data_IF_936468751257
#
_entry.id   IF_936468751257
#
_cell.length_a   1.000
_cell.length_b   1.000
_cell.length_c   1.000
_cell.angle_alpha   90.00
_cell.angle_beta   90.00
_cell.angle_gamma   90.00
#
_symmetry.space_group_name_H-M   'P 1'
#
loop_
_entity.id
_entity.type
_entity.pdbx_description
1 polymer ?
#
# COMPACT_ATOMS: atom_id res chain seq x y z
N UNK A 1 2.63 -3.52 -17.14
CA UNK A 1 2.22 -5.18 -17.09
C UNK A 1 0.97 -5.17 -18.05
N UNK A 2 1.68 -6.10 -19.11
CA UNK A 2 0.40 -6.82 -20.20
C UNK A 2 -0.93 -6.61 -20.14
N UNK A 3 -1.74 -5.78 -20.26
CA UNK A 3 -3.08 -5.51 -20.01
C UNK A 3 -3.62 -6.84 -20.35
N UNK A 4 -4.19 -7.47 -19.18
CA UNK A 4 -5.46 -8.75 -19.45
C UNK A 4 -6.51 -8.89 -19.34
N UNK A 5 -7.32 -8.81 -20.37
CA UNK A 5 -8.75 -9.56 -20.40
C UNK A 5 -9.15 -10.80 -19.68
N UNK A 6 -10.71 -10.85 -19.22
CA UNK A 6 -11.37 -11.37 -18.70
C UNK A 6 -10.84 -13.13 -18.98
N UNK A 7 -10.13 -13.22 -20.50
CA UNK A 7 -10.51 -14.31 -21.17
C UNK A 7 -9.23 -14.86 -21.65
N UNK A 8 -8.60 -14.10 -21.02
CA UNK A 8 -6.69 -13.97 -21.40
C UNK A 8 -6.01 -14.24 -19.95
N UNK A 9 -6.69 -13.89 -18.98
CA UNK A 9 -5.87 -14.20 -17.48
C UNK A 9 -5.74 -15.24 -17.66
N UNK A 10 -4.36 -15.56 -17.07
CA UNK A 10 -3.77 -17.02 -16.58
C UNK A 10 -3.38 -17.17 -14.89
N UNK A 11 -3.35 -18.68 -14.55
CA UNK A 11 -3.14 -18.71 -13.06
C UNK A 11 -1.82 -18.02 -12.91
N UNK A 12 -0.49 -18.38 -13.79
CA UNK A 12 0.62 -18.04 -13.21
C UNK A 12 0.88 -16.72 -13.07
N UNK A 13 0.33 -15.64 -13.99
CA UNK A 13 0.63 -14.06 -13.50
C UNK A 13 -0.05 -13.99 -12.31
N UNK A 14 -1.42 -14.65 -12.16
CA UNK A 14 -2.08 -14.42 -10.75
C UNK A 14 -0.84 -14.53 -9.24
N UNK A 15 -0.97 -15.81 -9.78
CA UNK A 15 0.41 -16.39 -8.84
C UNK A 15 1.90 -15.38 -8.67
N UNK A 16 1.86 -14.71 -9.83
CA UNK A 16 3.50 -14.48 -9.68
C UNK A 16 3.19 -13.38 -9.19
N UNK A 17 2.21 -12.21 -9.33
CA UNK A 17 1.84 -10.63 -9.16
C UNK A 17 1.81 -11.16 -7.64
N UNK A 18 0.88 -11.98 -6.93
CA UNK A 18 0.05 -12.06 -5.41
C UNK A 18 1.43 -12.26 -4.91
N UNK A 19 2.41 -13.79 -5.28
CA UNK A 19 3.79 -13.74 -4.58
C UNK A 19 4.62 -12.76 -4.57
N UNK A 20 4.46 -11.71 -5.52
CA UNK A 20 5.34 -10.45 -5.35
C UNK A 20 4.82 -9.22 -4.10
N UNK A 21 2.99 -8.73 -4.61
CA UNK A 21 2.66 -8.07 -4.25
C UNK A 21 2.31 -7.82 -2.41
N UNK A 22 1.78 -9.24 -2.29
CA UNK A 22 1.10 -9.57 -1.33
C UNK A 22 2.13 -10.42 -0.07
N UNK A 23 2.55 -12.13 -0.88
CA UNK A 23 3.33 -12.45 0.13
C UNK A 23 4.83 -11.70 0.38
N UNK A 24 5.36 -11.25 -0.69
CA UNK A 24 6.15 -10.31 -0.26
C UNK A 24 6.31 -9.47 0.92
N UNK A 25 5.68 -8.39 1.14
CA UNK A 25 5.33 -7.42 2.01
C UNK A 25 4.92 -8.82 3.43
N UNK A 26 4.51 -9.85 3.63
CA UNK A 26 4.04 -10.33 4.75
C UNK A 26 5.01 -10.56 5.19
N UNK A 27 5.97 -11.14 4.19
CA UNK A 27 7.24 -12.02 4.66
C UNK A 27 8.43 -11.53 5.31
N UNK A 28 7.91 -10.02 4.44
CA UNK A 28 9.20 -8.64 4.90
C UNK A 28 8.88 -8.33 6.39
N UNK A 29 7.53 -8.31 6.58
CA UNK A 29 6.94 -7.53 7.77
C UNK A 29 7.80 -8.66 8.95
N UNK A 30 6.94 -9.88 8.58
CA UNK A 30 7.45 -11.44 9.74
C UNK A 30 9.04 -11.13 9.83
N UNK A 31 9.92 -11.31 8.75
CA UNK A 31 11.19 -10.84 9.10
C UNK A 31 11.76 -9.82 10.09
N UNK A 32 11.23 -8.29 9.81
CA UNK A 32 11.28 -7.16 10.25
C UNK A 32 11.30 -6.94 11.93
N UNK A 33 9.93 -7.90 12.21
CA UNK A 33 9.24 -7.51 13.52
C UNK A 33 9.59 -7.52 14.55
N UNK A 34 10.90 -8.67 14.76
CA UNK A 34 11.74 -7.56 15.88
C UNK A 34 12.29 -6.39 15.69
N UNK A 35 12.65 -5.85 15.11
CA UNK A 35 13.36 -4.95 14.93
C UNK A 35 12.43 -3.67 15.04
N UNK A 36 10.86 -4.09 14.42
CA UNK A 36 9.99 -2.58 14.29
C UNK A 36 9.42 -2.64 16.50
N UNK A 37 9.28 -4.12 16.56
CA UNK A 37 9.02 -3.97 17.99
C UNK A 37 10.03 -3.53 19.04
N UNK A 38 11.43 -3.06 18.77
CA UNK A 38 12.80 -2.44 19.13
C UNK A 38 12.52 -1.33 19.32
N UNK A 39 12.14 -0.34 18.31
CA UNK A 39 11.78 0.78 17.64
C UNK A 39 10.77 1.66 18.67
N UNK A 40 9.44 0.72 18.70
CA UNK A 40 8.44 0.81 19.38
C UNK A 40 8.64 0.85 20.96
N UNK A 41 9.52 0.38 21.35
CA UNK A 41 9.69 -0.16 22.66
C UNK A 41 10.37 0.69 23.26
N UNK A 42 11.77 1.33 22.50
CA UNK A 42 12.39 2.52 22.45
C UNK A 42 11.87 3.50 23.15
N UNK A 43 10.48 3.91 22.24
CA UNK A 43 9.81 5.38 22.21
C UNK A 43 8.33 4.66 22.93
N UNK A 44 8.16 4.41 23.80
CA UNK A 44 6.82 3.81 24.56
C UNK A 44 5.96 4.73 24.77
N UNK A 45 6.68 5.92 25.50
CA UNK A 45 5.73 7.15 25.63
C UNK A 45 5.03 8.13 23.87
N UNK A 46 5.37 7.45 23.02
CA UNK A 46 5.12 8.59 21.63
C UNK A 46 3.55 7.30 21.65
N UNK A 47 2.82 8.65 20.81
CA UNK A 47 1.70 7.52 20.11
C UNK A 47 2.41 7.36 19.09
N UNK A 48 1.74 6.02 18.08
CA UNK A 48 1.78 5.69 16.66
C UNK A 48 2.23 6.60 15.91
N UNK A 49 2.73 6.72 14.66
CA UNK A 49 3.70 7.50 14.14
C UNK A 49 4.63 6.97 13.39
N UNK A 50 5.17 7.90 12.03
CA UNK A 50 6.08 7.06 11.05
C UNK A 50 7.45 7.14 11.94
N UNK A 51 7.98 7.85 12.53
CA UNK A 51 8.88 8.50 13.17
C UNK A 51 9.33 7.37 14.49
N UNK A 52 8.04 6.76 14.59
CA UNK A 52 8.72 5.74 15.97
C UNK A 52 8.95 4.42 15.84
N UNK A 53 7.56 3.76 14.88
CA UNK A 53 8.01 1.89 14.34
C UNK A 53 6.70 2.40 13.40
N UNK A 54 6.85 2.11 12.33
CA UNK A 54 6.05 1.99 11.02
C UNK A 54 6.20 1.06 9.96
N UNK A 55 5.14 0.80 9.08
CA UNK A 55 5.21 -0.10 7.89
C UNK A 55 3.85 0.66 6.62
N UNK A 56 4.55 0.96 5.54
CA UNK A 56 3.58 1.98 4.53
C UNK A 56 3.75 0.60 3.69
N UNK A 57 2.51 0.20 3.13
CA UNK A 57 2.72 -1.03 2.10
C UNK A 57 2.48 0.20 0.65
N UNK A 58 3.59 0.28 -0.22
CA UNK A 58 2.93 0.76 -1.08
C UNK A 58 2.05 0.06 -2.07
N UNK A 59 0.53 0.84 -2.00
CA UNK A 59 -0.57 0.30 -2.41
C UNK A 59 -0.82 1.32 -3.68
N UNK A 60 -2.16 1.00 -4.16
CA UNK A 60 -2.50 1.80 -5.35
C UNK A 60 -4.25 2.40 -5.38
N UNK A 61 -4.85 3.18 -5.48
CA UNK A 61 -6.18 3.51 -5.90
C UNK A 61 -7.39 2.51 -6.79
N UNK A 62 -6.23 1.68 -7.89
CA UNK A 62 -6.73 0.51 -8.29
C UNK A 62 -7.40 -0.47 -7.63
N UNK A 63 -6.33 -0.89 -6.32
CA UNK A 63 -6.81 -1.81 -5.29
C UNK A 63 -8.54 -1.73 -4.46
N UNK A 64 -8.78 -0.34 -4.79
CA UNK A 64 -10.20 0.08 -4.49
C UNK A 64 -11.39 -0.90 -5.18
N UNK A 65 -11.79 -1.35 -4.51
CA UNK A 65 -12.96 -2.15 -4.63
C UNK A 65 -14.63 -1.28 -5.12
N UNK A 66 -14.46 -0.03 -4.06
CA UNK A 66 -15.51 0.86 -4.55
C UNK A 66 -15.18 2.05 -5.65
N UNK A 67 -13.55 2.12 -6.01
CA UNK A 67 -13.40 2.21 -7.09
C UNK A 67 -13.52 1.87 -8.47
N UNK A 68 -13.42 0.66 -8.10
CA UNK A 68 -13.63 -0.28 -9.18
C UNK A 68 -13.82 -0.06 -10.89
N UNK A 69 -15.48 0.68 -10.68
CA UNK A 69 -16.38 0.75 -11.41
C UNK A 69 -16.21 1.55 -12.32
N UNK A 70 -15.68 2.99 -12.20
CA UNK A 70 -15.00 4.12 -12.66
C UNK A 70 -14.03 4.17 -12.51
N UNK A 71 -12.78 3.13 -12.83
CA UNK A 71 -11.35 2.73 -13.21
C UNK A 71 -11.23 2.00 -13.72
N UNK A 72 -12.01 0.60 -14.15
CA UNK A 72 -11.82 -0.36 -14.88
C UNK A 72 -11.78 -0.41 -16.25
N UNK A 73 -12.27 0.77 -16.79
CA UNK A 73 -12.21 1.15 -18.49
C UNK A 73 -11.09 1.39 -18.66
N UNK A 74 -10.60 2.14 -18.10
CA UNK A 74 -9.03 3.12 -18.13
C UNK A 74 -7.50 2.34 -17.72
N UNK A 75 -8.10 1.00 -17.19
CA UNK A 75 -6.99 0.46 -16.23
C UNK A 75 -7.69 -1.24 -16.60
N UNK A 76 -7.56 -1.96 -16.93
CA UNK A 76 -8.03 -3.36 -17.15
C UNK A 76 -7.12 -4.39 -16.50
N UNK A 77 -6.20 -4.20 -15.43
CA UNK A 77 -5.19 -5.03 -15.36
C UNK A 77 -5.35 -5.69 -14.22
N UNK A 78 -6.39 -6.81 -14.14
CA UNK A 78 -7.22 -7.79 -13.51
C UNK A 78 -6.25 -8.46 -12.57
N UNK A 79 -4.96 -9.05 -12.16
CA UNK A 79 -3.98 -9.65 -11.44
C UNK A 79 -3.18 -8.53 -10.34
N UNK A 80 -2.59 -7.23 -11.28
CA UNK A 80 -2.63 -6.28 -10.34
C UNK A 80 -3.30 -5.49 -9.50
N UNK A 81 -4.81 -5.28 -10.08
CA UNK A 81 -6.08 -5.53 -9.14
C UNK A 81 -6.27 -6.04 -7.65
N UNK A 82 -6.79 -7.29 -7.87
CA UNK A 82 -6.75 -8.28 -6.80
C UNK A 82 -5.56 -8.42 -5.79
N UNK A 83 -4.14 -8.64 -6.34
CA UNK A 83 -2.91 -8.51 -5.46
C UNK A 83 -3.04 -6.89 -4.51
N UNK A 84 -3.35 -5.70 -4.94
CA UNK A 84 -3.76 -4.70 -4.70
C UNK A 84 -4.55 -4.49 -3.15
N UNK A 85 -5.88 -4.94 -3.91
CA UNK A 85 -6.99 -5.31 -3.02
C UNK A 85 -6.60 -6.64 -1.52
N UNK A 86 -5.79 -7.36 -1.93
CA UNK A 86 -5.17 -8.70 -1.33
C UNK A 86 -4.38 -7.56 -0.21
N UNK A 87 -3.60 -7.14 -0.72
CA UNK A 87 -2.36 -6.11 -0.12
C UNK A 87 -3.26 -5.09 1.08
N UNK A 88 -4.27 -4.46 0.73
CA UNK A 88 -5.25 -3.26 1.34
C UNK A 88 -5.75 -4.22 2.72
N UNK A 89 -6.53 -5.52 2.39
CA UNK A 89 -6.81 -6.32 3.25
C UNK A 89 -5.54 -6.98 4.55
N UNK A 90 -4.18 -7.36 4.16
CA UNK A 90 -3.27 -7.61 4.57
C UNK A 90 -2.99 -6.40 5.57
N UNK A 91 -3.01 -4.90 5.11
CA UNK A 91 -2.31 -4.13 6.26
C UNK A 91 -3.40 -3.67 7.38
N UNK A 92 -5.05 -4.02 7.02
CA UNK A 92 -5.76 -4.13 7.72
C UNK A 92 -5.51 -5.05 8.57
N UNK A 93 -5.46 -6.17 8.42
CA UNK A 93 -4.52 -7.63 9.48
C UNK A 93 -3.51 -6.97 10.17
N UNK A 94 -2.36 -6.51 9.64
CA UNK A 94 -1.10 -6.03 10.27
C UNK A 94 -1.49 -4.62 11.33
N UNK A 95 -2.35 -3.73 10.75
CA UNK A 95 -2.75 -2.89 11.84
C UNK A 95 -3.78 -3.48 13.26
N UNK A 96 -4.54 -4.45 13.16
CA UNK A 96 -5.10 -4.99 14.12
C UNK A 96 -4.37 -5.86 14.92
N UNK A 97 -3.57 -6.91 14.04
CA UNK A 97 -2.71 -7.77 14.66
C UNK A 97 -1.60 -7.25 15.46
N UNK A 98 -1.39 -6.13 14.94
CA UNK A 98 0.44 -5.62 15.57
C UNK A 98 -0.17 -4.19 16.35
N UNK A 99 -1.55 -3.75 16.66
CA UNK A 99 -1.76 -2.67 17.67
C UNK A 99 -0.61 -3.00 18.84
N UNK A 100 -1.03 -3.85 19.40
CA UNK A 100 -0.54 -3.45 21.03
C UNK A 100 1.14 -3.88 20.79
N UNK A 101 1.74 -3.38 20.03
CA UNK A 101 3.27 -3.62 19.81
C UNK A 101 3.52 -1.95 19.44
N UNK A 102 2.73 -0.93 19.09
CA UNK A 102 2.80 0.14 18.91
C UNK A 102 3.07 0.49 17.21
N UNK A 103 3.01 -0.34 16.59
CA UNK A 103 3.82 -0.36 15.40
C UNK A 103 2.46 0.13 14.23
N UNK A 104 2.52 1.34 13.45
CA UNK A 104 1.82 2.03 12.89
C UNK A 104 1.55 1.00 11.31
N UNK A 105 0.69 0.79 10.92
CA UNK A 105 0.37 0.36 9.77
C UNK A 105 -0.23 1.25 8.93
N UNK A 106 0.06 1.15 7.71
CA UNK A 106 -0.94 1.99 6.89
C UNK A 106 -0.40 1.38 4.80
N UNK A 107 -1.52 1.80 4.14
CA UNK A 107 -1.57 1.46 2.67
C UNK A 107 -1.52 2.87 1.76
N UNK A 108 -0.65 2.98 1.09
CA UNK A 108 -0.52 4.18 0.20
C UNK A 108 -0.46 4.31 -1.45
N UNK A 109 -1.16 5.21 -1.75
CA UNK A 109 -1.13 5.03 -3.17
C UNK A 109 -0.37 6.00 -3.40
N UNK A 110 0.48 6.35 -4.32
CA UNK A 110 1.43 7.20 -4.82
C UNK A 110 0.96 8.23 -5.84
N UNK A 111 -0.24 7.85 -6.12
CA UNK A 111 -0.47 8.41 -7.47
C UNK A 111 -0.42 7.27 -8.31
N UNK A 112 -0.70 8.45 -9.92
CA UNK A 112 -0.28 7.51 -11.37
C UNK A 112 1.22 8.31 -11.74
N UNK A 113 2.32 7.80 -11.73
CA UNK A 113 3.54 8.09 -11.31
C UNK A 113 4.39 7.87 -12.64
N UNK A 114 4.98 8.63 -13.08
CA UNK A 114 6.09 8.76 -14.32
C UNK A 114 7.26 7.48 -14.04
N UNK A 115 6.93 6.53 -14.29
CA UNK A 115 7.78 5.34 -13.89
C UNK A 115 7.92 4.14 -15.12
N UNK A 116 8.57 3.32 -15.43
CA UNK A 116 8.52 1.88 -16.15
C UNK A 116 7.31 1.34 -15.96
N UNK A 117 6.15 1.17 -14.36
CA UNK A 117 5.15 0.49 -14.14
C UNK A 117 4.12 1.63 -14.91
N UNK A 118 4.21 2.49 -14.48
CA UNK A 118 2.97 3.83 -14.66
C UNK A 118 2.87 4.14 -15.95
N UNK A 119 4.02 4.12 -17.02
CA UNK A 119 3.99 4.88 -18.15
C UNK A 119 4.71 6.20 -18.35
N UNK A 120 4.78 6.58 -19.31
CA UNK A 120 5.18 8.22 -19.69
C UNK A 120 3.74 9.37 -19.56
N UNK A 121 2.46 8.54 -19.40
CA UNK A 121 1.57 9.31 -20.13
C UNK A 121 1.05 9.60 -18.60
N UNK A 122 1.79 9.16 -17.49
CA UNK A 122 1.06 9.30 -15.85
C UNK A 122 1.72 10.68 -15.47
N UNK A 123 0.63 11.07 -14.84
CA UNK A 123 0.01 12.73 -14.22
C UNK A 123 1.48 13.66 -13.42
N UNK A 124 2.22 12.41 -12.58
CA UNK A 124 2.99 12.69 -11.55
C UNK A 124 4.41 12.48 -12.22
N UNK A 125 5.19 13.55 -12.00
CA UNK A 125 6.53 13.35 -11.84
C UNK A 125 7.06 12.15 -10.53
N UNK A 126 8.10 11.48 -10.61
CA UNK A 126 8.41 10.69 -9.10
C UNK A 126 8.22 11.61 -7.81
N UNK A 127 9.37 13.25 -8.07
CA UNK A 127 9.50 13.70 -7.61
C UNK A 127 8.33 14.33 -6.48
N UNK A 128 7.44 14.88 -7.24
CA UNK A 128 5.89 15.67 -6.95
C UNK A 128 5.34 14.21 -6.24
N UNK A 129 5.52 13.37 -6.38
CA UNK A 129 4.50 11.99 -5.87
C UNK A 129 5.52 12.12 -4.23
N UNK A 130 6.91 11.76 -4.70
CA UNK A 130 7.68 11.46 -3.23
C UNK A 130 7.66 12.73 -2.34
N UNK A 131 7.20 14.01 -2.78
CA UNK A 131 7.63 14.82 -1.88
C UNK A 131 6.20 15.05 -1.11
N UNK A 132 4.83 14.90 -1.90
CA UNK A 132 3.65 14.36 -0.91
C UNK A 132 3.85 13.53 -0.13
N UNK A 133 3.91 12.42 -0.85
CA UNK A 133 4.36 11.14 0.22
C UNK A 133 4.60 11.68 1.61
N UNK A 134 5.77 12.25 1.51
CA UNK A 134 7.11 12.17 3.05
C UNK A 134 6.14 13.46 3.60
N UNK A 135 5.21 14.00 2.92
CA UNK A 135 4.08 15.03 3.89
C UNK A 135 3.10 14.51 4.39
N UNK A 136 2.42 13.23 3.63
CA UNK A 136 2.05 12.37 4.36
C UNK A 136 2.18 11.62 5.21
N UNK A 137 3.09 10.97 5.37
CA UNK A 137 3.94 10.90 6.46
C UNK A 137 4.64 11.05 7.37
N UNK A 138 4.47 12.18 7.28
CA UNK A 138 4.82 12.92 8.18
C UNK A 138 3.50 13.28 9.51
N UNK A 139 2.40 13.36 9.13
CA UNK A 139 1.23 13.49 9.55
C UNK A 139 0.05 12.30 9.83
N UNK A 140 1.43 11.39 9.68
CA UNK A 140 0.41 10.04 10.13
C UNK A 140 0.38 9.78 11.55
N UNK A 141 -0.56 9.31 11.87
CA UNK A 141 -1.22 9.35 13.38
C UNK A 141 -1.99 7.71 13.80
N UNK A 142 -1.92 7.38 14.62
CA UNK A 142 -2.98 6.56 15.41
C UNK A 142 -4.44 6.33 14.39
N UNK A 143 -5.30 7.37 14.32
CA UNK A 143 -6.21 7.63 13.19
C UNK A 143 -5.73 7.01 11.66
N UNK A 144 -4.72 6.70 11.66
CA UNK A 144 -4.30 6.22 10.09
C UNK A 144 -3.36 4.92 9.82
N UNK A 145 -4.10 4.21 11.07
CA UNK A 145 -3.54 2.95 10.94
C UNK A 145 -4.87 2.13 10.34
N UNK A 146 -4.20 1.10 9.37
CA UNK A 146 -5.33 0.49 8.98
C UNK A 146 -5.97 1.15 7.78
N UNK A 147 -5.84 1.94 7.21
CA UNK A 147 -6.38 2.82 5.87
C UNK A 147 -4.96 2.47 4.56
N UNK A 148 -5.88 3.19 3.69
CA UNK A 148 -5.47 3.61 2.31
C UNK A 148 -5.51 4.94 1.96
N UNK A 149 -4.69 5.90 1.86
CA UNK A 149 -3.75 7.02 2.00
C UNK A 149 -3.69 7.38 0.45
N UNK A 150 -4.01 8.24 -0.45
CA UNK A 150 -3.52 8.80 -1.42
C UNK A 150 -1.80 9.57 -0.67
N UNK A 151 -0.77 9.85 -1.66
CA UNK A 151 -0.11 11.33 -1.36
C UNK A 151 -0.20 12.56 -1.46
N UNK A 152 -1.59 12.57 -1.80
CA UNK A 152 -1.81 14.06 -1.07
C UNK A 152 -2.62 13.69 -0.09
N UNK A 153 -2.93 12.98 1.19
CA UNK A 153 -3.57 12.90 1.95
C UNK A 153 -4.99 12.54 2.44
N UNK A 154 -5.41 12.09 0.81
CA UNK A 154 -6.67 11.72 1.05
C UNK A 154 -6.75 10.40 1.34
N UNK A 155 -8.17 10.03 2.09
CA UNK A 155 -8.75 8.56 2.63
C UNK A 155 -9.07 7.88 1.16
N UNK A 156 -9.05 6.65 0.69
CA UNK A 156 -9.08 6.49 0.12
C UNK A 156 -10.19 5.03 0.37
N UNK A 157 -11.05 5.12 -0.02
CA UNK A 157 -12.29 3.64 0.34
C UNK A 157 -11.71 2.21 -0.41
N UNK A 158 -11.99 1.20 0.57
CA UNK A 158 -11.55 -0.04 -0.14
C UNK A 158 -11.87 -0.98 -1.10
#
# INVERSE_FOLDING_TARGET
>A
MPPSTLESANAEDFLNVYNTNVVGPLQLTQAFQPLLKKAAEANKEKAMSWNKAAVINVSTLLGSIERTPELFVYFPVLSYRCSKAALNMLTQCQSLGYKNDGILFTALHPGWVQTDLGGKDADLTVEQSVKGILKVLSNLSEKSTGILISWEGNIIPW
#
